data_IF_828741236694
#
_entry.id   IF_828741236694
#
_cell.length_a   1.000
_cell.length_b   1.000
_cell.length_c   1.000
_cell.angle_alpha   90.00
_cell.angle_beta   90.00
_cell.angle_gamma   90.00
#
_symmetry.space_group_name_H-M   'P 1'
#
loop_
_entity.id
_entity.type
_entity.pdbx_description
1 polymer ?
#
# COMPACT_ATOMS: atom_id res chain seq x y z
N UNK A 1 -13.91 3.55 -14.81
CA UNK A 1 -13.93 3.30 -13.31
C UNK A 1 -12.51 2.97 -12.38
N UNK A 2 -12.45 3.71 -11.88
CA UNK A 2 -10.90 3.70 -11.48
C UNK A 2 -11.12 2.36 -10.36
N UNK A 3 -10.25 1.46 -11.07
CA UNK A 3 -10.23 0.15 -9.62
C UNK A 3 -9.23 0.36 -8.36
N UNK A 4 -9.27 0.22 -7.23
CA UNK A 4 -8.59 0.88 -6.09
C UNK A 4 -7.08 -0.31 -6.19
N UNK A 5 -6.23 0.52 -5.88
CA UNK A 5 -5.09 -0.16 -6.21
C UNK A 5 -4.84 -0.97 -5.05
N UNK A 6 -4.51 -2.36 -5.61
CA UNK A 6 -4.55 -3.68 -4.76
C UNK A 6 -3.01 -3.81 -4.05
N UNK A 7 -3.00 -4.30 -2.63
CA UNK A 7 -2.15 -4.40 -1.94
C UNK A 7 -1.28 -5.21 -2.13
N UNK A 8 -1.25 -6.45 -2.75
CA UNK A 8 -0.65 -7.38 -3.35
C UNK A 8 0.06 -6.68 -4.44
N UNK A 9 -0.29 -6.06 -5.49
CA UNK A 9 0.16 -5.31 -6.23
C UNK A 9 1.83 -4.20 -6.16
N UNK A 10 1.32 -3.49 -4.70
CA UNK A 10 1.97 -2.33 -4.47
C UNK A 10 2.69 -2.42 -3.21
N UNK A 11 2.98 -3.68 -2.49
CA UNK A 11 3.65 -4.48 -1.21
C UNK A 11 4.99 -3.45 -1.30
N UNK A 12 5.55 -3.44 -2.13
CA UNK A 12 6.99 -3.20 -1.72
C UNK A 12 7.42 -1.89 -1.55
N UNK A 13 6.40 -0.72 -2.40
CA UNK A 13 6.22 0.76 -2.60
C UNK A 13 5.64 0.56 -0.89
N UNK A 14 4.29 0.06 -0.78
CA UNK A 14 3.72 0.34 0.79
C UNK A 14 4.76 0.47 2.13
N UNK A 15 5.21 -0.72 2.10
CA UNK A 15 5.82 -1.42 2.92
C UNK A 15 7.61 0.02 3.19
N UNK A 16 7.74 0.64 2.27
CA UNK A 16 9.01 1.56 2.10
C UNK A 16 8.16 2.30 2.08
N UNK A 17 7.44 3.13 1.72
CA UNK A 17 6.76 4.12 2.23
C UNK A 17 6.12 4.68 3.93
N UNK A 18 6.00 3.58 4.02
CA UNK A 18 4.95 3.19 5.77
C UNK A 18 6.06 3.41 6.74
N UNK A 19 7.53 2.32 6.44
CA UNK A 19 8.89 2.39 7.41
C UNK A 19 9.71 4.24 7.09
N UNK A 20 9.32 4.24 5.78
CA UNK A 20 10.50 5.97 5.94
C UNK A 20 9.25 7.25 6.70
N UNK A 21 8.08 7.04 5.86
CA UNK A 21 7.13 8.03 7.21
C UNK A 21 7.16 7.85 8.41
N UNK A 22 7.37 6.80 8.96
CA UNK A 22 7.09 6.20 10.32
C UNK A 22 8.40 6.43 11.06
N UNK A 23 9.90 6.32 10.64
CA UNK A 23 11.26 6.43 11.17
C UNK A 23 11.44 7.91 10.48
N UNK A 24 10.83 9.23 9.66
CA UNK A 24 11.30 10.36 9.59
C UNK A 24 11.21 11.35 10.72
N UNK A 25 11.82 12.28 10.88
CA UNK A 25 11.01 13.04 12.05
C UNK A 25 10.21 13.93 11.36
N UNK A 26 9.41 14.05 9.88
CA UNK A 26 9.15 15.01 9.36
C UNK A 26 8.10 14.04 9.41
N UNK A 27 6.47 15.05 9.80
CA UNK A 27 5.16 15.16 9.89
C UNK A 27 4.59 14.42 8.52
N UNK A 28 4.70 15.10 7.47
CA UNK A 28 4.61 14.64 6.28
C UNK A 28 5.31 15.33 4.87
N UNK A 29 5.36 14.31 3.92
CA UNK A 29 6.35 14.43 2.59
C UNK A 29 5.84 14.72 1.73
N UNK A 30 6.08 14.95 0.42
CA UNK A 30 5.79 14.96 -1.28
C UNK A 30 5.70 13.67 -1.69
N UNK A 31 5.21 13.48 -2.79
CA UNK A 31 5.78 12.31 -3.56
C UNK A 31 6.98 12.92 -3.97
N UNK A 32 7.29 14.13 -4.46
CA UNK A 32 8.64 14.21 -5.06
C UNK A 32 9.82 13.85 -4.70
N UNK A 33 9.51 14.54 -3.23
CA UNK A 33 10.82 14.40 -1.91
C UNK A 33 11.04 12.64 -1.76
N UNK A 34 9.95 12.06 -1.98
CA UNK A 34 9.60 10.29 -1.40
C UNK A 34 10.53 9.54 -2.59
N UNK A 35 10.05 10.01 -3.52
CA UNK A 35 10.67 9.46 -4.91
C UNK A 35 12.52 9.66 -5.03
N UNK A 36 12.52 10.61 -4.68
CA UNK A 36 13.82 11.26 -4.37
C UNK A 36 14.64 9.99 -3.52
N UNK A 37 13.94 10.07 -2.02
CA UNK A 37 14.28 9.78 -1.13
C UNK A 37 14.54 7.93 -1.09
N UNK A 38 13.22 7.46 -1.87
CA UNK A 38 13.21 5.60 -1.86
C UNK A 38 13.92 5.35 -3.59
N UNK A 39 14.24 6.49 -4.55
CA UNK A 39 13.99 6.05 -5.55
C UNK A 39 13.31 5.00 -6.32
N UNK A 40 12.59 5.36 -5.75
CA UNK A 40 11.02 4.93 -6.58
C UNK A 40 10.14 5.80 -7.40
N UNK A 41 9.33 5.66 -8.44
CA UNK A 41 9.11 6.17 -9.32
C UNK A 41 8.19 7.53 -9.13
N UNK A 42 7.54 8.36 -9.30
CA UNK A 42 6.92 9.85 -8.61
C UNK A 42 5.34 8.57 -9.00
N UNK A 43 5.00 7.98 -10.24
CA UNK A 43 3.79 8.31 -10.52
C UNK A 43 3.31 7.28 -9.63
N UNK A 44 3.99 6.01 -9.39
CA UNK A 44 3.90 5.19 -8.73
C UNK A 44 4.05 5.39 -7.07
N UNK A 45 4.65 6.16 -6.55
CA UNK A 45 4.25 6.89 -4.81
C UNK A 45 2.81 7.39 -5.28
N UNK A 46 2.68 8.35 -5.88
CA UNK A 46 1.32 8.94 -5.90
C UNK A 46 0.28 8.28 -6.60
N UNK A 47 0.29 7.05 -6.95
CA UNK A 47 -0.85 6.26 -7.19
C UNK A 47 -1.12 5.25 -5.77
N UNK A 48 0.02 5.02 -5.55
CA UNK A 48 0.27 4.52 -3.81
C UNK A 48 -0.72 5.19 -2.66
N UNK A 49 0.02 6.55 -2.46
CA UNK A 49 -0.55 7.51 -1.83
C UNK A 49 -1.76 7.66 -1.60
N UNK A 50 -2.33 7.86 -3.25
CA UNK A 50 -3.67 8.40 -3.67
C UNK A 50 -5.02 7.50 -3.16
N UNK A 51 -4.72 6.41 -3.46
CA UNK A 51 -4.81 5.39 -3.59
C UNK A 51 -5.99 4.47 -2.52
N UNK A 52 -4.24 4.46 -1.04
CA UNK A 52 -4.51 3.81 0.32
C UNK A 52 -4.58 4.68 0.89
N UNK A 53 -5.95 5.39 0.98
CA UNK A 53 -6.37 6.28 1.83
C UNK A 53 -6.50 5.93 3.33
N UNK A 54 -6.56 4.45 3.70
CA UNK A 54 -6.59 3.74 4.98
C UNK A 54 -5.31 4.11 5.53
N UNK A 55 -4.26 4.02 4.70
CA UNK A 55 -3.05 3.99 5.48
C UNK A 55 -2.56 5.87 5.59
N UNK A 56 -2.64 6.53 4.50
CA UNK A 56 -2.26 7.86 4.25
C UNK A 56 -3.59 8.79 4.20
N UNK A 57 -3.11 9.67 4.34
CA UNK A 57 -3.44 11.08 4.61
C UNK A 57 -3.06 11.78 3.83
N UNK A 58 -3.88 12.79 2.82
CA UNK A 58 -3.34 14.07 1.69
C UNK A 58 -3.32 15.25 2.71
N UNK A 59 -2.75 16.23 2.85
CA UNK A 59 -3.06 17.63 3.01
C UNK A 59 -3.96 18.37 2.28
N UNK A 60 -4.46 19.27 2.71
CA UNK A 60 -5.43 20.57 1.99
C UNK A 60 -4.34 21.27 0.87
N UNK A 61 -2.68 21.56 1.62
CA UNK A 61 -1.86 22.41 0.88
C UNK A 61 -1.14 21.68 0.59
N UNK A 62 -0.42 22.58 -0.49
CA UNK A 62 0.77 21.76 -1.48
C UNK A 62 2.23 22.66 -0.98
N UNK A 63 3.26 21.93 -1.82
CA UNK A 63 4.07 21.96 -1.57
C UNK A 63 4.48 23.54 -2.09
N UNK A 64 4.86 24.49 -1.69
CA UNK A 64 5.56 25.80 -1.94
C UNK A 64 6.59 25.30 -3.67
N UNK A 65 7.96 24.37 -3.25
CA UNK A 65 8.67 24.39 -3.90
C UNK A 65 8.68 23.35 -5.14
N UNK A 66 7.48 21.88 -4.72
CA UNK A 66 7.54 20.85 -5.60
C UNK A 66 6.31 21.44 -6.35
N UNK A 67 5.03 22.01 -6.47
CA UNK A 67 3.67 21.77 -5.95
C UNK A 67 2.60 20.23 -5.89
N UNK A 68 3.62 19.66 -5.02
CA UNK A 68 2.88 18.55 -4.83
C UNK A 68 1.89 18.58 -3.64
N UNK A 69 0.94 18.26 -2.99
CA UNK A 69 0.39 17.73 -2.01
C UNK A 69 1.24 17.33 -1.02
N UNK A 70 0.84 17.22 0.19
CA UNK A 70 2.10 16.40 1.47
C UNK A 70 1.38 15.39 1.57
N UNK A 71 1.84 13.84 2.08
CA UNK A 71 1.10 12.92 2.86
C UNK A 71 2.04 12.45 3.94
N UNK A 72 1.03 12.54 4.99
CA UNK A 72 1.19 11.63 6.36
C UNK A 72 0.61 10.65 6.25
N UNK A 73 1.74 9.37 7.39
CA UNK A 73 0.39 8.26 8.05
C UNK A 73 -0.79 8.72 8.66
N UNK A 74 -2.01 8.39 8.67
CA UNK A 74 -2.87 8.47 9.41
C UNK A 74 -3.12 8.58 10.76
N UNK A 75 -2.33 7.21 11.22
CA UNK A 75 -2.14 7.29 12.76
C UNK A 75 -0.81 8.17 13.65
N UNK A 76 -0.21 8.76 12.42
CA UNK A 76 0.11 10.09 13.04
C UNK A 76 -0.33 11.50 13.53
N UNK A 77 -1.64 11.41 12.51
CA UNK A 77 -2.52 12.56 12.86
C UNK A 77 -3.59 12.13 13.77
N UNK A 78 -3.87 10.78 13.82
CA UNK A 78 -5.15 10.50 14.90
C UNK A 78 -4.23 10.61 16.18
N UNK A 79 -2.82 10.06 16.74
CA UNK A 79 -2.21 10.80 17.43
C UNK A 79 -2.14 12.21 17.83
N UNK A 80 -1.97 12.90 16.95
CA UNK A 80 -2.05 13.91 16.77
C UNK A 80 -3.31 14.72 17.43
N UNK A 81 -4.37 13.97 17.17
CA UNK A 81 -5.46 14.89 17.67
C UNK A 81 -5.97 14.28 19.30
N UNK A 82 -5.41 13.32 19.34
CA UNK A 82 -5.46 13.11 20.91
C UNK A 82 -4.54 14.42 21.92
N UNK A 83 -3.48 14.50 21.04
CA UNK A 83 -2.70 15.32 21.91
C UNK A 83 -3.15 17.00 21.61
N UNK A 84 -3.86 17.07 21.18
CA UNK A 84 -4.97 18.46 21.26
C UNK A 84 -3.83 19.73 20.23
N UNK A 85 -2.69 19.19 19.52
CA UNK A 85 -1.78 19.89 18.77
C UNK A 85 -2.09 20.41 17.38
N UNK A 86 -2.76 21.53 16.77
CA UNK A 86 -3.57 21.83 15.64
C UNK A 86 -2.83 22.22 14.93
N UNK A 87 -1.31 21.97 14.65
CA UNK A 87 -0.52 22.46 13.41
C UNK A 87 -0.07 21.42 12.55
N UNK A 88 -0.66 21.74 11.39
CA UNK A 88 -0.23 21.08 10.01
C UNK A 88 1.04 21.93 9.28
N UNK A 89 1.77 22.02 9.60
CA UNK A 89 2.97 22.61 9.61
C UNK A 89 4.23 21.74 8.85
N UNK A 90 4.54 22.60 7.53
CA UNK A 90 5.13 21.75 6.23
C UNK A 90 6.43 21.60 7.50
N UNK A 91 6.85 22.14 8.47
CA UNK A 91 8.40 22.14 9.27
C UNK A 91 8.18 21.70 10.83
N UNK A 92 6.89 21.05 11.23
CA UNK A 92 6.72 20.39 11.91
C UNK A 92 7.60 18.75 12.13
N UNK A 93 8.78 18.97 13.35
CA UNK A 93 9.28 17.86 13.31
C UNK A 93 8.79 17.00 14.73
N UNK A 94 8.36 16.08 13.69
CA UNK A 94 7.50 15.08 15.23
C UNK A 94 8.23 13.81 15.33
N UNK A 95 8.69 13.13 16.47
CA UNK A 95 9.36 12.28 16.86
C UNK A 95 9.05 10.66 15.90
N UNK A 96 9.66 9.82 15.31
CA UNK A 96 9.45 8.89 14.91
C UNK A 96 8.13 8.30 15.93
N UNK A 97 7.63 7.30 14.78
CA UNK A 97 6.52 6.22 15.02
C UNK A 97 6.84 5.55 16.21
N UNK A 98 6.61 4.85 17.21
CA UNK A 98 7.15 4.22 18.40
C UNK A 98 6.98 2.64 17.19
N UNK A 99 7.81 2.05 17.47
CA UNK A 99 8.25 0.86 16.90
C UNK A 99 6.80 -0.16 16.77
N UNK A 100 6.33 -0.52 17.62
CA UNK A 100 4.82 -1.03 18.01
C UNK A 100 4.08 -1.04 16.83
N UNK A 101 4.03 0.42 16.83
CA UNK A 101 2.99 0.67 15.93
C UNK A 101 3.12 0.26 14.04
N UNK A 102 4.26 0.67 13.97
CA UNK A 102 5.31 0.50 12.34
C UNK A 102 5.15 -0.86 12.79
N UNK A 103 5.41 -1.58 13.57
CA UNK A 103 5.32 -3.41 13.26
C UNK A 103 3.87 -3.47 12.80
N UNK A 104 2.95 -3.04 13.61
CA UNK A 104 1.12 -3.21 13.34
C UNK A 104 0.81 -2.91 11.94
N UNK A 105 1.25 -1.67 10.92
CA UNK A 105 1.22 -1.16 9.92
C UNK A 105 1.69 -2.01 9.02
N UNK A 106 2.60 -2.84 9.31
CA UNK A 106 3.63 -3.47 8.17
C UNK A 106 2.79 -5.03 8.40
N UNK A 107 2.71 -5.05 9.71
CA UNK A 107 1.86 -6.81 9.68
C UNK A 107 0.18 -6.38 9.14
N UNK A 108 -0.32 -5.45 9.23
CA UNK A 108 -1.39 -4.86 8.22
C UNK A 108 -1.13 -4.92 6.79
N UNK A 109 -0.36 -4.31 6.25
CA UNK A 109 -0.06 -4.45 4.47
C UNK A 109 0.49 -5.22 4.12
N UNK A 110 1.20 -6.45 4.80
CA UNK A 110 1.52 -8.19 4.69
C UNK A 110 0.56 -8.88 4.75
N UNK A 111 -0.47 -8.79 5.76
CA UNK A 111 -1.21 -9.60 5.72
C UNK A 111 -2.28 -9.60 4.59
N UNK A 112 -2.43 -8.40 4.65
CA UNK A 112 -3.58 -7.96 3.18
C UNK A 112 -3.13 -8.49 1.63
N UNK A 113 -1.92 -8.06 1.57
CA UNK A 113 -1.04 -8.82 0.58
C UNK A 113 -1.36 -9.93 0.39
N UNK A 114 -1.12 -10.62 1.33
CA UNK A 114 -1.37 -12.34 1.37
C UNK A 114 -2.60 -12.45 1.35
N UNK A 115 -3.68 -11.86 1.67
CA UNK A 115 -4.87 -12.39 1.57
C UNK A 115 -5.66 -12.35 0.14
N UNK A 116 -4.76 -11.16 -0.57
CA UNK A 116 -5.48 -10.56 -1.91
C UNK A 116 -4.61 -11.77 -2.97
N UNK A 117 -3.32 -11.96 -2.72
CA UNK A 117 -2.80 -13.50 -3.57
C UNK A 117 -3.64 -14.57 -2.87
N UNK A 118 -4.12 -14.97 -1.75
CA UNK A 118 -4.75 -16.63 -1.96
C UNK A 118 -5.96 -16.17 -2.44
N UNK A 119 -6.71 -15.15 -2.19
CA UNK A 119 -7.98 -15.22 -2.95
C UNK A 119 -7.83 -15.01 -4.66
N UNK A 120 -6.98 -14.84 -4.99
CA UNK A 120 -6.99 -14.66 -6.73
C UNK A 120 -6.52 -15.95 -7.10
N UNK A 121 -5.81 -16.95 -6.20
CA UNK A 121 -5.51 -18.57 -6.62
C UNK A 121 -6.79 -19.30 -6.12
N UNK A 122 -7.38 -19.00 -4.77
CA UNK A 122 -8.29 -19.78 -4.93
C UNK A 122 -9.91 -19.51 -5.89
N UNK A 123 -9.31 -18.56 -6.60
CA UNK A 123 -10.78 -18.37 -7.64
C UNK A 123 -10.12 -18.53 -8.85
N UNK A 124 -9.11 -18.33 -9.16
CA UNK A 124 -8.33 -18.71 -11.04
C UNK A 124 -8.42 -20.38 -10.66
N UNK A 125 -7.55 -21.36 -9.43
CA UNK A 125 -6.88 -22.71 -8.89
C UNK A 125 -8.14 -23.12 -9.96
N UNK A 126 -9.73 -22.73 -9.21
CA UNK A 126 -10.67 -24.21 -9.38
C UNK A 126 -11.02 -23.98 -10.68
N UNK A 127 -10.89 -23.20 -11.90
CA UNK A 127 -11.66 -23.01 -13.29
C UNK A 127 -10.21 -23.43 -14.08
N UNK A 128 -9.16 -23.53 -14.35
CA UNK A 128 -7.51 -24.09 -14.46
C UNK A 128 -8.23 -25.60 -14.14
N UNK A 129 -8.59 -26.09 -13.01
CA UNK A 129 -8.33 -27.57 -12.70
C UNK A 129 -9.66 -28.05 -13.24
N UNK A 130 -10.59 -27.12 -13.45
CA UNK A 130 -12.10 -27.79 -14.39
C UNK A 130 -11.64 -28.31 -15.21
N UNK A 131 -11.03 -27.27 -16.28
CA UNK A 131 -10.30 -27.23 -17.63
C UNK A 131 -9.23 -28.46 -17.50
N UNK A 132 -8.69 -28.66 -16.70
CA UNK A 132 -7.60 -29.52 -17.14
C UNK A 132 -8.58 -31.08 -16.70
N UNK A 133 -8.78 -30.81 -15.97
CA UNK A 133 -9.57 -32.32 -15.59
C UNK A 133 -11.01 -33.20 -16.95
N UNK A 134 -11.49 -31.97 -17.29
CA UNK A 134 -11.74 -32.09 -18.49
C UNK A 134 -11.09 -32.37 -19.69
N UNK A 135 -10.02 -32.32 -19.94
CA UNK A 135 -8.80 -32.51 -20.73
C UNK A 135 -8.72 -33.83 -20.67
N UNK A 136 -8.05 -34.12 -18.97
CA UNK A 136 -7.63 -35.39 -18.66
C UNK A 136 -8.88 -36.56 -18.89
N UNK A 137 -9.98 -36.66 -18.44
CA UNK A 137 -11.41 -37.24 -18.80
C UNK A 137 -11.70 -38.08 -20.06
N UNK A 138 -11.66 -36.28 -20.93
CA UNK A 138 -11.67 -36.83 -22.86
C UNK A 138 -10.56 -37.81 -23.26
N UNK A 139 -9.34 -37.44 -22.63
CA UNK A 139 -7.98 -38.46 -23.57
C UNK A 139 -8.33 -40.08 -22.20
N UNK A 140 -8.95 -39.74 -21.13
CA UNK A 140 -9.45 -41.11 -21.01
C UNK A 140 -10.41 -42.14 -21.12
N UNK A 141 -11.36 -41.83 -21.58
CA UNK A 141 -12.06 -42.48 -22.65
C UNK A 141 -11.62 -42.43 -23.86
N UNK A 142 -11.15 -41.89 -24.93
CA UNK A 142 -10.59 -42.23 -26.10
C UNK A 142 -9.73 -43.46 -25.47
N UNK A 143 -8.72 -43.29 -24.64
CA UNK A 143 -7.54 -44.89 -24.36
C UNK A 143 -7.89 -45.51 -23.59
N UNK A 144 -9.38 -45.38 -23.20
CA UNK A 144 -9.99 -46.70 -22.38
C UNK A 144 -10.92 -47.41 -23.64
N UNK A 145 -11.32 -46.47 -24.84
CA UNK A 145 -12.09 -47.55 -25.67
C UNK A 145 -11.62 -47.91 -26.81
N UNK A 146 -9.88 -48.00 -26.84
CA UNK A 146 -9.25 -48.39 -27.60
C UNK A 146 -8.41 -49.72 -27.56
#
# INVERSE_FOLDING_TARGET
>A
MSQNPKYSDHQETLIALVTHLAMTDWSARTATNLAKALSIDKSEIETVLSGFKGLFRQSKRKSKKTGDYFYSLQIRHARQWLNEVDDEDENDRKPPLESEYLTKLLDFVISKSAEERRNKIAVVGPWVTAFASLIVAGLAVVFKSS
#
